data_IF_474147922071
#
_entry.id   IF_474147922071
#
_cell.length_a   1.000
_cell.length_b   1.000
_cell.length_c   1.000
_cell.angle_alpha   90.00
_cell.angle_beta   90.00
_cell.angle_gamma   90.00
#
_symmetry.space_group_name_H-M   'P 1'
#
loop_
_entity.id
_entity.type
_entity.pdbx_description
1 polymer ?
#
# COMPACT_ATOMS: atom_id res chain seq x y z
N UNK A 1 -14.38 -23.95 -21.28
CA UNK A 1 -14.02 -23.76 -20.43
C UNK A 1 -12.97 -25.13 -20.30
N UNK A 2 -12.03 -25.01 -19.17
CA UNK A 2 -10.63 -25.69 -18.95
C UNK A 2 -10.83 -25.73 -17.40
N UNK A 3 -11.14 -26.93 -16.81
CA UNK A 3 -10.02 -27.07 -14.96
C UNK A 3 -8.66 -27.28 -15.42
N UNK A 4 -8.04 -26.56 -14.61
CA UNK A 4 -6.30 -26.48 -14.12
C UNK A 4 -6.32 -26.57 -12.66
N UNK A 5 -5.10 -27.15 -12.61
CA UNK A 5 -4.67 -27.17 -11.11
C UNK A 5 -3.42 -26.00 -10.92
N UNK A 6 -3.88 -25.04 -9.53
CA UNK A 6 -2.92 -24.37 -9.59
C UNK A 6 -1.79 -24.89 -9.14
N UNK A 7 -0.79 -24.04 -9.96
CA UNK A 7 0.79 -24.25 -10.01
C UNK A 7 1.60 -23.79 -8.43
N UNK A 8 0.65 -23.42 -7.07
CA UNK A 8 1.37 -22.75 -6.26
C UNK A 8 0.41 -23.35 -4.89
N UNK A 9 -0.86 -23.56 -4.88
CA UNK A 9 -1.82 -23.97 -3.78
C UNK A 9 -2.07 -25.68 -4.00
N UNK A 10 -2.05 -25.74 -5.40
CA UNK A 10 -2.70 -26.94 -5.93
C UNK A 10 -3.70 -27.17 -6.16
N UNK A 11 -4.69 -26.52 -6.14
CA UNK A 11 -6.22 -26.26 -5.65
C UNK A 11 -6.66 -26.56 -7.10
N UNK A 12 -7.62 -26.87 -7.60
CA UNK A 12 -8.33 -27.03 -9.02
C UNK A 12 -8.95 -25.76 -9.07
N UNK A 13 -8.38 -24.80 -10.40
CA UNK A 13 -9.56 -23.59 -10.84
C UNK A 13 -10.21 -23.95 -11.90
N UNK A 14 -10.84 -23.34 -12.53
CA UNK A 14 -11.82 -23.39 -13.75
C UNK A 14 -11.12 -21.68 -14.92
N UNK A 15 -10.89 -21.76 -15.87
CA UNK A 15 -10.95 -21.07 -16.60
C UNK A 15 -12.20 -21.26 -17.57
N UNK A 16 -12.86 -19.74 -17.97
CA UNK A 16 -14.11 -20.07 -18.34
C UNK A 16 -14.04 -19.85 -19.62
N UNK A 17 -14.93 -20.16 -20.99
CA UNK A 17 -14.26 -19.72 -22.67
C UNK A 17 -14.29 -18.14 -22.29
N UNK A 18 -14.93 -17.33 -21.96
CA UNK A 18 -14.94 -16.26 -22.48
C UNK A 18 -13.64 -15.25 -21.73
N UNK A 19 -13.00 -16.31 -20.76
CA UNK A 19 -11.56 -16.02 -20.26
C UNK A 19 -10.38 -15.91 -21.51
N UNK A 20 -10.75 -17.40 -21.89
CA UNK A 20 -9.58 -17.71 -22.92
C UNK A 20 -10.02 -16.65 -24.73
N UNK A 21 -10.97 -15.95 -24.63
CA UNK A 21 -10.78 -15.28 -26.15
C UNK A 21 -10.27 -14.14 -25.34
N UNK A 22 -10.49 -13.72 -24.37
CA UNK A 22 -9.71 -12.26 -23.69
C UNK A 22 -8.13 -12.58 -23.64
N UNK A 23 -7.67 -14.19 -23.41
CA UNK A 23 -6.08 -13.72 -23.22
C UNK A 23 -5.66 -14.06 -24.99
N UNK A 24 -6.82 -14.81 -25.65
CA UNK A 24 -6.35 -14.43 -26.92
C UNK A 24 -6.11 -13.23 -27.79
N UNK A 25 -7.33 -12.42 -27.06
CA UNK A 25 -7.03 -11.13 -27.52
C UNK A 25 -5.79 -10.17 -27.57
N UNK A 26 -5.23 -10.18 -26.25
CA UNK A 26 -4.13 -9.53 -25.18
C UNK A 26 -3.38 -10.80 -26.19
N UNK A 27 -3.37 -11.59 -26.60
CA UNK A 27 -2.27 -12.40 -26.89
C UNK A 27 -1.21 -12.97 -25.78
N UNK A 28 -1.81 -13.07 -24.68
CA UNK A 28 -1.08 -13.98 -23.42
C UNK A 28 -1.41 -15.33 -22.80
N UNK A 29 -0.67 -16.15 -22.87
CA UNK A 29 -1.15 -17.29 -22.28
C UNK A 29 -2.07 -17.53 -20.74
N UNK A 30 -2.99 -18.70 -20.88
CA UNK A 30 -3.73 -18.73 -19.70
C UNK A 30 -3.13 -19.13 -18.11
N UNK A 31 -3.80 -18.47 -17.38
CA UNK A 31 -3.50 -18.03 -16.23
C UNK A 31 -2.50 -19.85 -15.73
N UNK A 32 -1.90 -19.64 -15.37
CA UNK A 32 -0.89 -21.19 -14.37
C UNK A 32 -1.43 -21.58 -12.89
N UNK A 33 -1.85 -20.22 -12.19
CA UNK A 33 -2.45 -19.83 -10.94
C UNK A 33 -3.99 -19.63 -10.61
N UNK A 34 -4.23 -20.07 -9.95
CA UNK A 34 -6.00 -20.01 -9.42
C UNK A 34 -5.97 -18.09 -9.57
N UNK A 35 -7.03 -17.71 -9.56
CA UNK A 35 -7.44 -16.17 -9.07
C UNK A 35 -7.02 -16.04 -7.84
N UNK A 36 -6.97 -16.59 -6.71
CA UNK A 36 -6.68 -16.07 -5.15
C UNK A 36 -5.15 -16.16 -5.55
N UNK A 37 -4.49 -17.51 -5.61
CA UNK A 37 -2.74 -16.80 -5.80
C UNK A 37 -2.57 -16.14 -6.42
N UNK A 38 -3.44 -15.07 -7.62
CA UNK A 38 -2.90 -14.37 -8.19
C UNK A 38 -3.06 -12.84 -7.77
N UNK A 39 -4.30 -12.98 -7.47
CA UNK A 39 -4.42 -12.15 -6.32
C UNK A 39 -3.06 -11.38 -4.83
N UNK A 40 -3.10 -12.88 -4.26
CA UNK A 40 -2.15 -12.76 -3.16
C UNK A 40 -0.81 -12.68 -3.72
N UNK A 41 -0.52 -12.43 -5.21
CA UNK A 41 0.79 -12.40 -6.14
C UNK A 41 0.97 -10.89 -6.12
N UNK A 42 -0.69 -10.53 -6.89
CA UNK A 42 -0.03 -9.00 -7.27
C UNK A 42 -0.43 -8.48 -5.83
N UNK A 43 -0.67 -8.61 -4.45
CA UNK A 43 -0.74 -7.57 -3.32
C UNK A 43 0.50 -8.06 -2.26
N UNK A 44 1.14 -8.71 -2.36
CA UNK A 44 2.73 -9.12 -1.69
C UNK A 44 3.68 -7.76 -2.04
N UNK A 45 3.80 -7.07 -3.28
CA UNK A 45 4.25 -6.09 -3.39
C UNK A 45 4.14 -5.08 -2.20
N UNK A 46 2.66 -4.38 -1.81
CA UNK A 46 2.44 -3.28 -0.97
C UNK A 46 1.87 -3.85 0.52
N UNK A 47 2.80 -3.43 1.20
CA UNK A 47 2.70 -3.22 2.90
C UNK A 47 1.85 -1.65 3.63
N UNK A 48 0.93 -1.55 3.32
CA UNK A 48 0.47 -0.26 3.80
C UNK A 48 -0.18 -0.32 5.44
N UNK A 49 -0.04 -1.03 5.98
CA UNK A 49 -0.42 -0.93 7.46
C UNK A 49 0.70 -1.83 8.76
N UNK A 50 1.17 -2.28 8.60
CA UNK A 50 2.42 -3.04 9.23
C UNK A 50 3.76 -2.33 9.23
N UNK A 51 3.60 -1.62 10.57
CA UNK A 51 4.91 -0.71 10.94
C UNK A 51 5.82 -1.69 11.52
N UNK A 52 7.12 -1.44 11.11
CA UNK A 52 8.09 -2.06 12.54
C UNK A 52 8.77 -0.86 12.92
N UNK A 53 9.49 -1.25 14.11
CA UNK A 53 10.79 -0.41 14.51
C UNK A 53 11.93 -1.22 14.13
N UNK A 54 12.32 -0.31 13.57
CA UNK A 54 13.93 -0.51 12.61
C UNK A 54 15.15 0.40 13.12
N UNK A 55 16.34 -0.13 12.94
CA UNK A 55 17.30 1.39 12.81
C UNK A 55 17.58 1.53 11.49
N UNK A 56 17.72 2.80 10.98
CA UNK A 56 18.34 3.37 9.86
C UNK A 56 19.81 2.92 9.41
N UNK A 57 19.90 2.22 8.48
CA UNK A 57 21.14 1.51 7.95
C UNK A 57 22.12 2.73 8.12
N UNK A 58 21.94 4.09 7.57
CA UNK A 58 22.49 5.18 7.06
C UNK A 58 22.85 5.91 8.57
N UNK A 59 21.94 6.21 9.61
CA UNK A 59 22.14 6.98 10.52
C UNK A 59 22.22 6.64 11.95
N UNK A 60 22.20 5.06 11.93
CA UNK A 60 21.94 4.02 13.50
C UNK A 60 20.55 4.61 14.08
N UNK A 61 19.83 5.71 14.00
CA UNK A 61 18.85 6.28 14.51
C UNK A 61 17.10 4.86 14.49
N UNK A 62 16.75 5.22 15.44
CA UNK A 62 15.88 4.32 15.79
C UNK A 62 14.55 5.16 14.87
N UNK A 63 13.95 4.19 13.84
CA UNK A 63 12.73 4.67 12.74
C UNK A 63 11.47 3.47 12.69
N UNK A 64 10.71 3.98 12.54
CA UNK A 64 9.32 3.04 11.98
C UNK A 64 9.44 2.61 10.63
N UNK A 65 9.23 1.60 9.94
CA UNK A 65 8.81 1.35 8.92
C UNK A 65 7.93 0.32 8.51
N UNK A 66 7.98 0.24 7.31
CA UNK A 66 7.28 -0.67 6.61
C UNK A 66 7.92 -2.00 6.33
N UNK A 67 8.56 -2.32 6.78
CA UNK A 67 9.86 -3.45 6.16
C UNK A 67 10.33 -3.77 7.77
N UNK A 68 10.19 -5.19 8.09
CA UNK A 68 9.93 -5.85 9.15
C UNK A 68 11.97 -5.96 9.17
N UNK A 69 12.54 -5.88 10.51
CA UNK A 69 14.24 -6.19 10.86
C UNK A 69 14.26 -7.42 10.17
N UNK A 70 13.21 -8.54 9.85
CA UNK A 70 13.90 -9.95 9.58
C UNK A 70 14.29 -9.87 8.08
N UNK A 71 14.07 -8.47 7.56
CA UNK A 71 14.25 -8.98 5.74
C UNK A 71 15.60 -7.94 5.63
N UNK A 72 16.39 -8.35 4.32
CA UNK A 72 17.21 -8.09 3.95
C UNK A 72 17.27 -6.93 3.17
N UNK A 73 16.50 -5.98 3.54
CA UNK A 73 16.74 -4.77 2.94
C UNK A 73 17.56 -3.57 3.71
N UNK A 74 18.30 -2.62 3.10
CA UNK A 74 18.84 -1.42 3.32
C UNK A 74 17.82 -0.20 3.44
N UNK A 75 17.59 -0.08 5.10
CA UNK A 75 16.45 0.62 4.97
C UNK A 75 16.86 2.01 5.32
N UNK A 76 16.44 3.50 4.81
CA UNK A 76 16.91 4.67 5.15
C UNK A 76 15.78 5.64 5.86
N UNK A 77 15.93 6.07 6.90
CA UNK A 77 15.12 7.14 7.68
C UNK A 77 14.63 7.68 6.38
N UNK A 78 13.67 8.63 6.04
CA UNK A 78 12.70 9.77 5.40
C UNK A 78 13.27 10.56 4.59
N UNK A 79 13.88 11.30 6.03
CA UNK A 79 14.27 12.61 5.87
C UNK A 79 16.18 12.45 5.31
N UNK A 80 16.74 11.07 5.41
CA UNK A 80 17.83 10.70 4.98
C UNK A 80 17.85 10.32 3.55
N UNK A 81 17.27 9.50 3.12
CA UNK A 81 16.69 8.80 1.70
C UNK A 81 16.57 10.25 1.01
N UNK A 82 16.06 11.31 1.33
CA UNK A 82 15.59 12.50 -0.04
C UNK A 82 16.38 13.48 0.04
N UNK A 83 17.51 13.28 0.94
CA UNK A 83 18.84 14.10 1.27
C UNK A 83 19.73 14.08 0.52
N UNK A 84 20.70 15.13 -0.07
CA UNK A 84 21.71 14.59 -0.66
C UNK A 84 23.20 14.06 -0.24
N UNK A 85 22.87 13.62 0.52
CA UNK A 85 24.24 12.27 1.51
C UNK A 85 24.08 11.07 1.08
N UNK A 86 23.29 10.57 0.14
CA UNK A 86 24.05 9.45 -0.46
C UNK A 86 23.38 9.57 -2.29
N UNK A 87 24.08 8.50 -2.76
CA UNK A 87 23.62 8.51 -4.47
C UNK A 87 23.08 7.43 -4.94
N UNK A 88 21.80 7.03 -5.45
CA UNK A 88 21.16 5.86 -5.86
C UNK A 88 22.42 5.11 -7.31
N UNK A 89 23.10 6.32 -7.73
CA UNK A 89 23.88 5.77 -8.78
C UNK A 89 25.38 4.87 -8.46
N UNK A 90 25.26 4.88 -7.58
CA UNK A 90 26.56 4.41 -6.33
C UNK A 90 26.12 3.35 -6.45
N UNK A 91 24.81 2.59 -6.44
CA UNK A 91 24.22 1.10 -6.23
C UNK A 91 24.38 0.61 -7.92
N UNK A 92 24.67 0.79 -9.09
CA UNK A 92 24.41 0.75 -10.68
C UNK A 92 25.43 -0.29 -10.19
N UNK A 93 24.90 -1.15 -11.11
CA UNK A 93 25.66 -2.67 -11.65
C UNK A 93 25.34 -2.79 -13.12
N UNK A 94 26.67 -3.38 -13.93
CA UNK A 94 26.50 -3.94 -15.14
C UNK A 94 25.60 -4.70 -14.90
N UNK A 95 24.75 -5.28 -16.19
CA UNK A 95 24.00 -5.96 -16.90
C UNK A 95 25.15 -7.07 -17.06
N UNK A 96 24.78 -8.36 -16.39
CA UNK A 96 25.17 -10.14 -16.99
C UNK A 96 23.94 -10.64 -17.83
N UNK A 97 24.33 -10.68 -19.21
CA UNK A 97 23.69 -11.43 -19.97
C UNK A 97 23.23 -12.87 -19.71
N UNK A 98 24.46 -13.34 -19.46
CA UNK A 98 24.43 -14.62 -18.76
C UNK A 98 23.76 -15.23 -17.05
N UNK A 99 22.70 -13.85 -16.50
CA UNK A 99 21.98 -14.17 -15.78
C UNK A 99 20.34 -13.43 -15.36
N UNK A 100 19.41 -14.80 -15.17
CA UNK A 100 18.16 -13.77 -15.52
C UNK A 100 17.95 -12.50 -15.09
N UNK A 101 17.74 -11.89 -15.34
CA UNK A 101 16.71 -10.53 -15.11
C UNK A 101 16.63 -10.74 -13.98
N UNK A 102 15.30 -11.05 -13.17
CA UNK A 102 15.03 -10.91 -12.19
C UNK A 102 15.94 -11.49 -10.86
N UNK A 103 16.77 -12.17 -11.13
CA UNK A 103 17.93 -12.64 -10.27
C UNK A 103 18.94 -11.71 -9.83
N UNK A 104 19.01 -10.81 -11.23
CA UNK A 104 20.10 -9.68 -10.79
C UNK A 104 19.13 -8.60 -9.96
N UNK A 105 17.65 -8.50 -10.46
CA UNK A 105 17.34 -7.64 -9.80
C UNK A 105 16.75 -7.59 -8.56
N UNK A 106 16.80 -9.00 -7.89
CA UNK A 106 16.93 -9.11 -6.81
C UNK A 106 17.80 -9.00 -5.92
N UNK A 107 18.94 -9.32 -6.24
CA UNK A 107 20.34 -9.18 -5.93
C UNK A 107 20.76 -7.41 -5.61
N UNK A 108 20.18 -6.50 -6.75
CA UNK A 108 19.63 -5.36 -6.86
C UNK A 108 18.83 -4.68 -5.41
N UNK A 109 18.17 -4.91 -5.33
CA UNK A 109 17.03 -4.88 -4.48
C UNK A 109 17.65 -4.73 -3.06
N UNK A 110 18.43 -5.72 -2.50
CA UNK A 110 19.30 -5.81 -1.47
C UNK A 110 19.89 -4.89 -0.91
N UNK A 111 20.83 -4.35 -2.18
CA UNK A 111 21.62 -3.30 -2.24
C UNK A 111 21.27 -2.00 -2.27
N UNK A 112 20.36 -1.68 -2.59
CA UNK A 112 19.54 -0.38 -3.33
C UNK A 112 18.95 -0.05 -1.87
N UNK A 113 19.38 1.60 -0.89
CA UNK A 113 18.54 1.50 0.17
C UNK A 113 17.46 2.10 -0.45
N UNK A 114 16.08 1.25 0.39
CA UNK A 114 14.88 1.51 0.23
C UNK A 114 14.34 2.36 1.78
N UNK A 115 13.32 3.47 1.57
CA UNK A 115 12.93 5.04 1.96
C UNK A 115 11.76 3.58 3.22
N UNK A 116 11.92 4.08 4.41
CA UNK A 116 11.78 3.51 5.58
C UNK A 116 9.59 3.95 5.53
N UNK A 117 9.17 4.73 4.91
CA UNK A 117 8.07 5.12 4.99
C UNK A 117 7.96 6.33 4.06
N UNK A 118 6.89 6.34 3.42
CA UNK A 118 6.81 7.38 2.20
C UNK A 118 5.81 8.33 2.01
N UNK A 119 5.79 9.18 2.82
CA UNK A 119 4.81 10.34 2.98
C UNK A 119 5.48 11.73 2.35
N UNK A 120 4.46 12.70 2.06
CA UNK A 120 4.87 13.74 1.94
C UNK A 120 4.01 14.86 2.11
N UNK A 121 4.91 16.15 2.64
CA UNK A 121 4.28 17.26 3.64
C UNK A 121 3.26 17.02 4.74
N UNK A 122 4.11 15.97 5.38
CA UNK A 122 2.90 15.17 6.39
C UNK A 122 3.79 16.01 7.64
N UNK A 123 2.94 16.73 8.27
CA UNK A 123 3.30 17.39 9.48
C UNK A 123 2.46 16.43 10.98
N UNK A 124 3.42 16.57 11.53
CA UNK A 124 3.23 15.58 13.45
C UNK A 124 2.37 14.11 12.79
N UNK A 125 3.28 13.71 11.80
CA UNK A 125 2.27 12.66 11.48
C UNK A 125 3.09 11.27 11.47
N UNK A 126 4.31 10.79 11.91
CA UNK A 126 5.11 9.67 12.37
C UNK A 126 4.97 8.59 12.07
N UNK A 127 3.38 8.03 11.90
CA UNK A 127 3.04 6.66 11.94
C UNK A 127 2.03 6.46 11.21
N UNK A 128 2.29 7.40 9.52
CA UNK A 128 1.22 7.44 8.42
C UNK A 128 2.36 6.59 7.37
N UNK A 129 1.59 5.99 6.26
CA UNK A 129 2.54 5.34 5.12
C UNK A 129 1.39 6.11 4.27
N UNK A 130 1.80 6.61 2.83
CA UNK A 130 1.24 6.99 1.84
C UNK A 130 0.64 7.97 1.78
N UNK A 131 0.90 8.86 3.30
CA UNK A 131 0.01 9.80 3.55
C UNK A 131 0.89 11.30 2.84
N UNK A 132 -0.30 11.89 2.05
CA UNK A 132 0.61 13.47 1.54
C UNK A 132 -0.43 14.61 1.88
N UNK A 133 0.25 15.80 1.70
CA UNK A 133 -0.52 17.17 2.85
C UNK A 133 -1.46 17.34 3.91
N UNK A 134 -0.72 15.68 4.90
CA UNK A 134 -1.47 15.49 6.00
C UNK A 134 -0.94 16.16 7.22
N UNK A 135 -1.94 16.51 8.53
CA UNK A 135 -1.26 16.76 9.44
C UNK A 135 -2.12 16.53 10.35
N UNK A 136 -1.68 16.90 11.64
CA UNK A 136 -1.72 16.02 12.71
C UNK A 136 -2.79 14.31 12.80
N UNK A 137 -2.14 13.44 11.94
CA UNK A 137 -3.03 12.25 11.57
C UNK A 137 -2.13 11.00 12.15
N UNK A 138 -2.84 10.02 12.76
CA UNK A 138 -2.06 8.92 13.52
C UNK A 138 -2.54 7.81 12.60
N UNK A 139 -1.25 6.66 12.48
CA UNK A 139 -1.75 5.54 11.90
C UNK A 139 -3.30 5.37 10.47
N UNK A 140 -2.93 6.47 9.59
CA UNK A 140 -3.68 6.56 8.44
C UNK A 140 -2.76 6.22 7.33
N UNK A 141 -3.23 5.36 6.27
CA UNK A 141 -2.57 4.94 5.41
C UNK A 141 -3.70 5.02 3.78
N UNK A 142 -2.68 5.18 2.89
CA UNK A 142 -2.93 5.35 1.08
C UNK A 142 -4.27 6.72 1.31
N UNK A 143 -3.53 8.05 1.72
CA UNK A 143 -4.23 9.35 2.60
C UNK A 143 -3.69 10.39 2.09
N UNK A 144 -4.62 11.59 1.49
CA UNK A 144 -4.17 12.62 0.85
C UNK A 144 -5.04 14.24 1.50
N UNK A 145 -4.55 14.92 1.47
CA UNK A 145 -5.02 16.39 2.20
C UNK A 145 -6.02 15.89 3.43
N UNK A 146 -5.46 15.66 4.36
CA UNK A 146 -6.32 15.00 6.15
C UNK A 146 -5.83 16.09 7.10
N UNK A 147 -6.65 16.26 7.71
CA UNK A 147 -6.20 16.96 8.96
C UNK A 147 -6.60 16.45 9.96
N UNK A 148 -6.49 15.97 11.43
CA UNK A 148 -6.69 15.10 12.57
C UNK A 148 -7.76 14.10 12.47
N UNK A 149 -6.85 12.67 11.39
CA UNK A 149 -7.33 11.76 11.08
C UNK A 149 -6.59 10.54 11.87
N UNK A 150 -7.92 9.78 12.56
CA UNK A 150 -6.76 8.47 12.96
C UNK A 150 -7.49 6.96 12.54
N UNK A 151 -6.73 6.38 12.41
CA UNK A 151 -6.76 4.66 12.32
C UNK A 151 -7.52 4.58 11.04
N UNK A 152 -7.01 5.55 10.20
CA UNK A 152 -7.78 5.08 8.83
C UNK A 152 -7.32 4.95 7.19
N UNK A 153 -7.84 4.44 6.54
CA UNK A 153 -7.38 3.95 5.22
C UNK A 153 -8.27 4.89 4.56
N UNK A 154 -7.77 4.92 3.02
CA UNK A 154 -7.62 5.56 1.83
C UNK A 154 -9.03 6.62 1.95
N UNK A 155 -8.44 7.73 2.94
CA UNK A 155 -8.77 8.72 3.03
C UNK A 155 -8.43 10.22 2.01
N UNK A 156 -8.97 10.86 1.63
CA UNK A 156 -9.01 11.70 0.87
C UNK A 156 -9.66 13.05 0.88
N UNK A 157 -9.24 14.44 1.58
CA UNK A 157 -10.34 15.11 2.25
C UNK A 157 -11.26 15.51 3.49
N UNK A 158 -10.30 14.77 4.14
CA UNK A 158 -11.12 14.21 5.29
C UNK A 158 -10.38 15.24 6.33
N UNK A 159 -11.56 15.23 7.79
CA UNK A 159 -11.23 16.36 9.08
C UNK A 159 -11.69 15.44 10.07
N UNK A 160 -11.53 15.55 11.15
CA UNK A 160 -11.54 15.23 13.00
C UNK A 160 -12.62 14.16 12.68
N UNK A 161 -12.14 12.73 11.94
CA UNK A 161 -12.51 11.65 12.05
C UNK A 161 -11.95 10.30 11.92
N UNK A 162 -12.29 9.51 12.74
CA UNK A 162 -12.03 8.03 12.62
C UNK A 162 -12.21 6.74 12.57
N UNK A 163 -11.87 5.66 12.29
CA UNK A 163 -12.18 4.33 11.78
C UNK A 163 -12.51 4.80 10.38
N UNK A 164 -12.41 5.04 9.32
CA UNK A 164 -12.76 5.54 8.32
C UNK A 164 -12.18 4.36 7.36
N UNK A 165 -13.02 3.51 6.44
CA UNK A 165 -12.40 2.77 5.31
C UNK A 165 -12.84 3.48 4.04
N UNK A 166 -12.27 3.87 3.35
CA UNK A 166 -12.46 4.77 1.87
C UNK A 166 -13.38 5.82 2.25
N UNK A 167 -12.73 6.92 2.55
CA UNK A 167 -13.84 8.79 2.35
C UNK A 167 -13.12 9.42 2.22
N UNK A 168 -13.89 10.71 1.30
CA UNK A 168 -13.90 11.35 0.96
C UNK A 168 -14.68 12.60 1.07
N UNK A 169 -14.02 14.31 1.40
CA UNK A 169 -15.00 14.95 2.12
C UNK A 169 -15.25 14.90 3.26
N UNK A 170 -14.91 13.84 4.28
CA UNK A 170 -15.69 13.79 5.60
C UNK A 170 -15.23 14.77 6.61
N UNK A 171 -16.12 15.01 7.64
CA UNK A 171 -15.95 15.83 8.82
C UNK A 171 -16.99 15.25 9.82
N UNK A 172 -16.38 14.62 10.83
CA UNK A 172 -16.32 14.40 11.88
C UNK A 172 -17.56 12.96 12.26
N UNK A 173 -16.97 12.38 11.26
CA UNK A 173 -17.13 10.96 11.18
C UNK A 173 -16.81 10.22 11.80
N UNK A 174 -17.16 8.90 12.18
CA UNK A 174 -16.84 7.18 12.92
C UNK A 174 -17.37 6.07 12.81
N UNK A 175 -16.78 5.20 12.29
CA UNK A 175 -16.94 3.93 12.09
C UNK A 175 -17.53 3.83 10.63
N UNK A 176 -17.21 4.22 9.64
CA UNK A 176 -17.60 4.50 8.32
C UNK A 176 -17.19 4.07 6.86
N UNK A 177 -17.80 3.50 6.07
CA UNK A 177 -16.98 2.75 5.15
C UNK A 177 -17.80 3.01 4.04
N UNK A 178 -16.56 3.16 2.81
CA UNK A 178 -16.93 3.58 2.04
C UNK A 178 -18.30 4.87 1.65
N UNK A 179 -17.81 5.89 2.81
CA UNK A 179 -18.55 7.29 2.74
C UNK A 179 -17.74 8.87 1.88
N UNK A 180 -18.70 9.52 1.34
CA UNK A 180 -18.40 10.62 0.93
C UNK A 180 -19.21 11.72 1.11
N UNK A 181 -18.50 13.08 1.23
CA UNK A 181 -19.50 14.36 1.23
C UNK A 181 -20.11 14.53 2.81
N UNK A 182 -19.74 14.03 4.01
CA UNK A 182 -20.57 13.61 4.82
C UNK A 182 -20.13 14.14 5.78
N UNK A 183 -20.82 14.87 6.71
CA UNK A 183 -20.62 15.37 8.26
C UNK A 183 -21.55 15.06 9.21
N UNK A 184 -21.02 14.35 10.09
CA UNK A 184 -20.87 14.02 11.88
C UNK A 184 -22.20 12.49 10.96
N UNK A 185 -21.27 11.77 10.74
CA UNK A 185 -21.56 10.52 10.38
C UNK A 185 -21.21 9.61 11.07
N UNK A 186 -22.16 8.41 11.62
CA UNK A 186 -21.58 7.52 12.19
C UNK A 186 -22.48 6.07 12.49
N UNK A 187 -21.31 5.22 12.29
CA UNK A 187 -21.34 3.61 11.92
C UNK A 187 -22.59 3.09 10.83
N UNK A 188 -21.97 3.82 10.06
CA UNK A 188 -22.43 3.66 8.14
C UNK A 188 -21.96 3.21 7.00
N UNK A 189 -22.06 3.01 6.01
CA UNK A 189 -21.73 2.04 4.87
C UNK A 189 -22.36 2.70 3.67
N UNK A 190 -21.81 3.34 2.50
CA UNK A 190 -21.85 3.03 1.05
C UNK A 190 -23.09 4.45 1.24
N UNK A 191 -22.61 5.70 1.93
CA UNK A 191 -23.32 6.91 2.23
C UNK A 191 -23.09 8.14 1.29
N UNK A 192 -24.02 8.72 0.63
CA UNK A 192 -23.37 10.17 0.11
C UNK A 192 -24.09 11.48 0.79
N UNK A 193 -23.65 12.52 0.85
CA UNK A 193 -23.89 13.50 1.03
C UNK A 193 -25.20 13.77 2.39
N UNK A 194 -24.67 12.35 3.41
CA UNK A 194 -25.54 12.55 4.82
C UNK A 194 -24.91 13.77 6.00
N UNK A 195 -25.75 13.92 6.43
CA UNK A 195 -25.62 14.81 7.65
C UNK A 195 -26.15 14.70 8.84
N UNK A 196 -25.44 14.67 10.22
CA UNK A 196 -26.34 14.24 11.26
C UNK A 196 -26.74 13.03 11.31
N UNK A 197 -26.31 11.53 10.75
CA UNK A 197 -26.92 10.31 10.87
C UNK A 197 -26.11 9.55 11.02
N UNK A 198 -26.82 8.39 11.85
CA UNK A 198 -26.15 7.16 11.78
C UNK A 198 -27.06 5.69 11.80
N UNK A 199 -26.36 4.86 11.50
CA UNK A 199 -26.40 3.38 10.81
C UNK A 199 -27.40 3.59 9.63
N UNK A 200 -26.65 4.11 9.06
CA UNK A 200 -27.26 4.03 7.38
C UNK A 200 -26.60 2.93 6.75
N UNK A 201 -27.02 1.83 5.93
CA UNK A 201 -26.78 1.16 5.20
C UNK A 201 -27.23 1.34 3.67
N UNK A 202 -26.78 0.95 2.72
CA UNK A 202 -27.04 0.63 1.24
C UNK A 202 -27.28 -0.39 1.25
#
# INVERSE_FOLDING_TARGET
QQTKICQNCQKEFTVEPEDFEFYEKIKVPSPTFCPECRMIRRMCFRNERNLYKKKCDATGKDIISVYSSDKPYKIYDQKYWWSDNWDPMDYGQDYNWNKSFFKQFKELLKDVPMIALFNGNAVRSEYCQHAFDSKDCYLISAALSNENMMYSNRVWDCTDSLDIYIGTGLQLCYETINCRESYCLFYSKNCRNCRNSAFLFD
#
